data_IF_818378391882
#
_entry.id   IF_818378391882
#
_cell.length_a   1.000
_cell.length_b   1.000
_cell.length_c   1.000
_cell.angle_alpha   90.00
_cell.angle_beta   90.00
_cell.angle_gamma   90.00
#
_symmetry.space_group_name_H-M   'P 1'
#
loop_
_entity.id
_entity.type
_entity.pdbx_description
1 polymer ?
#
# COMPACT_ATOMS: atom_id res chain seq x y z
N UNK A 1 -6.67 -20.88 -9.27
CA UNK A 1 -7.22 -19.70 -7.82
C UNK A 1 -8.06 -19.23 -8.37
N UNK A 2 -9.09 -18.96 -8.38
CA UNK A 2 -10.22 -17.72 -8.38
C UNK A 2 -10.46 -16.71 -8.00
N UNK A 3 -9.95 -15.53 -8.12
CA UNK A 3 -9.92 -14.40 -7.52
C UNK A 3 -9.54 -12.90 -8.37
N UNK A 4 -9.70 -12.12 -7.56
CA UNK A 4 -9.48 -10.82 -8.39
C UNK A 4 -8.25 -9.94 -7.56
N UNK A 5 -7.52 -9.19 -8.34
CA UNK A 5 -6.17 -8.62 -7.97
C UNK A 5 -6.72 -7.16 -8.12
N UNK A 6 -6.33 -5.99 -7.41
CA UNK A 6 -6.50 -5.30 -7.32
C UNK A 6 -5.08 -4.48 -7.35
N UNK A 7 -4.78 -3.32 -8.17
CA UNK A 7 -3.59 -2.15 -8.34
C UNK A 7 -3.69 -1.00 -7.83
N UNK A 8 -3.64 -0.33 -7.02
CA UNK A 8 -4.16 0.96 -6.10
C UNK A 8 -2.55 1.51 -6.31
N UNK A 9 -2.62 3.11 -7.24
CA UNK A 9 -1.39 4.01 -7.76
C UNK A 9 -1.91 4.90 -6.66
N UNK A 10 -0.69 5.20 -5.59
CA UNK A 10 -0.97 6.52 -5.15
C UNK A 10 0.32 7.74 -5.77
N UNK A 11 -0.13 9.41 -5.08
CA UNK A 11 0.65 10.15 -5.32
C UNK A 11 1.56 10.58 -4.47
N UNK A 12 2.30 10.32 -3.83
CA UNK A 12 3.20 10.53 -2.72
C UNK A 12 3.88 12.22 -2.72
N UNK A 13 3.47 13.15 -1.66
CA UNK A 13 4.18 14.28 -1.19
C UNK A 13 5.47 14.77 -1.40
N UNK A 14 5.97 15.74 -2.01
CA UNK A 14 7.42 15.62 -1.90
C UNK A 14 8.71 15.64 -1.01
N UNK A 15 7.94 15.79 0.28
CA UNK A 15 8.96 15.04 1.51
C UNK A 15 9.09 13.52 1.45
N UNK A 16 8.70 12.99 0.44
CA UNK A 16 8.43 11.31 0.66
C UNK A 16 9.89 10.58 -0.14
N UNK A 17 10.27 12.38 -0.87
CA UNK A 17 11.97 12.17 -0.99
C UNK A 17 12.86 12.11 -0.41
N UNK A 18 12.59 12.76 0.51
CA UNK A 18 13.64 11.92 1.58
C UNK A 18 13.44 11.17 2.49
N UNK A 19 12.50 10.17 2.68
CA UNK A 19 12.05 9.08 3.56
C UNK A 19 12.83 7.67 2.17
N UNK A 20 13.01 6.26 3.37
CA UNK A 20 13.49 5.45 2.96
C UNK A 20 12.20 4.87 2.06
N UNK A 21 11.83 4.21 1.09
CA UNK A 21 11.07 3.32 0.35
C UNK A 21 10.64 2.09 0.92
N UNK A 22 11.46 1.39 2.15
CA UNK A 22 11.07 0.46 3.06
C UNK A 22 10.15 1.27 3.81
N UNK A 23 10.56 2.18 4.22
CA UNK A 23 9.48 2.84 5.87
C UNK A 23 8.08 3.48 4.43
N UNK A 24 8.23 4.08 3.78
CA UNK A 24 7.28 4.12 3.04
C UNK A 24 6.19 2.97 3.06
N UNK A 25 6.47 2.29 2.35
CA UNK A 25 5.88 0.67 2.27
C UNK A 25 5.34 -0.03 3.36
N UNK A 26 6.13 0.01 4.10
CA UNK A 26 5.61 -0.40 5.87
C UNK A 26 4.38 0.42 5.87
N UNK A 27 4.78 1.62 6.53
CA UNK A 27 3.47 3.15 6.51
C UNK A 27 2.59 2.50 6.24
N UNK A 28 2.26 2.57 4.15
CA UNK A 28 0.97 2.01 3.68
C UNK A 28 0.83 1.14 3.70
N UNK A 29 1.29 -0.34 4.14
CA UNK A 29 0.58 -1.26 4.23
C UNK A 29 -0.03 -1.32 5.78
N UNK A 30 0.48 -0.36 6.79
CA UNK A 30 0.08 -0.31 8.33
C UNK A 30 -1.04 0.18 7.83
N UNK A 31 -1.19 1.48 7.48
CA UNK A 31 -2.62 2.03 7.12
C UNK A 31 -3.36 1.39 6.12
N UNK A 32 -3.23 0.91 5.21
CA UNK A 32 -4.08 -0.32 5.01
C UNK A 32 -4.43 -1.14 5.26
N UNK A 33 -3.87 -2.09 6.04
CA UNK A 33 -4.04 -3.12 7.35
C UNK A 33 -5.19 -2.22 8.29
N UNK A 34 -4.86 -1.38 8.86
CA UNK A 34 -5.66 -0.76 9.87
C UNK A 34 -7.30 -0.34 9.45
N UNK A 35 -7.23 0.24 7.89
CA UNK A 35 -8.38 0.15 7.60
C UNK A 35 -8.88 -0.74 6.78
N UNK A 36 -8.53 -1.70 6.18
CA UNK A 36 -8.89 -3.13 5.58
C UNK A 36 -9.70 -3.74 6.23
N UNK A 37 -9.77 -3.56 7.84
CA UNK A 37 -10.83 -4.32 8.53
C UNK A 37 -12.32 -3.63 8.21
N UNK A 38 -12.56 -2.80 7.29
CA UNK A 38 -13.90 -2.17 7.10
C UNK A 38 -13.92 -2.57 5.23
N UNK A 39 -13.57 -3.54 4.94
CA UNK A 39 -13.57 -3.98 3.49
C UNK A 39 -14.11 -5.83 3.10
N UNK A 40 -15.45 -5.96 3.29
CA UNK A 40 -15.77 -7.41 3.31
C UNK A 40 -14.53 -7.96 2.29
N UNK A 41 -14.77 -7.75 1.76
CA UNK A 41 -13.57 -8.47 -0.03
C UNK A 41 -12.37 -8.29 0.18
N UNK A 42 -11.53 -7.29 1.38
CA UNK A 42 -9.98 -7.32 1.16
C UNK A 42 -9.83 -8.85 2.66
N UNK A 43 -9.39 -9.30 2.07
CA UNK A 43 -8.40 -10.63 2.79
C UNK A 43 -6.97 -10.39 3.49
N UNK A 44 -6.40 -9.98 2.45
CA UNK A 44 -5.02 -9.28 3.16
C UNK A 44 -4.41 -8.58 2.03
N UNK A 45 -3.44 -7.59 2.32
CA UNK A 45 -2.29 -6.86 1.69
C UNK A 45 -1.22 -7.60 1.37
N UNK A 46 -1.02 -8.05 0.18
CA UNK A 46 0.58 -9.20 0.17
C UNK A 46 1.25 -8.36 -0.72
N UNK A 47 1.50 -7.19 -0.86
CA UNK A 47 2.46 -6.34 -1.50
C UNK A 47 1.94 -4.84 -1.96
N UNK A 48 3.12 -4.02 -1.68
CA UNK A 48 2.64 -2.72 -1.45
C UNK A 48 3.98 -2.30 -2.42
N UNK A 49 4.52 -2.19 -3.42
CA UNK A 49 5.64 -1.49 -4.05
C UNK A 49 6.07 0.16 -4.04
N UNK A 50 6.79 1.30 -3.70
CA UNK A 50 7.43 2.32 -3.55
C UNK A 50 8.17 1.94 -5.10
N UNK A 51 8.02 2.82 -6.03
CA UNK A 51 9.07 3.48 -7.40
C UNK A 51 9.18 4.62 -7.26
N UNK A 52 10.19 4.97 -7.83
CA UNK A 52 10.79 6.61 -8.34
C UNK A 52 10.16 6.59 -9.76
N UNK A 53 9.02 7.97 -9.72
CA UNK A 53 8.50 8.28 -10.79
C UNK A 53 9.20 8.75 -12.21
#
# INVERSE_FOLDING_TARGET
>A
MIGKKAIITLELVGESVEEIDKKIEQELRDWFQEDAVAIPWVRNIKDVTVKSA
#
